data_IF_046361913265
#
_entry.id   IF_046361913265
#
_cell.length_a   1.000
_cell.length_b   1.000
_cell.length_c   1.000
_cell.angle_alpha   90.00
_cell.angle_beta   90.00
_cell.angle_gamma   90.00
#
_symmetry.space_group_name_H-M   'P 1'
#
loop_
_entity.id
_entity.type
_entity.pdbx_description
1 polymer ?
#
# COMPACT_ATOMS: atom_id res chain seq x y z
N UNK A 1 11.37 12.49 10.43
CA UNK A 1 10.48 13.36 9.46
C UNK A 1 9.46 11.55 9.20
N UNK A 2 8.26 11.81 9.51
CA UNK A 2 7.74 10.72 8.75
C UNK A 2 7.16 11.20 7.80
N UNK A 3 7.83 10.94 6.50
CA UNK A 3 7.40 10.91 5.36
C UNK A 3 6.94 9.86 4.83
N UNK A 4 6.72 9.61 3.87
CA UNK A 4 5.93 7.90 2.61
C UNK A 4 6.24 8.49 1.52
N UNK A 5 5.99 7.68 0.69
CA UNK A 5 6.45 8.05 -0.63
C UNK A 5 5.26 7.33 -1.11
N UNK A 6 4.89 7.96 -2.25
CA UNK A 6 3.41 7.47 -3.21
C UNK A 6 3.50 7.33 -4.44
N UNK A 7 3.25 5.90 -4.79
CA UNK A 7 3.46 5.32 -6.03
C UNK A 7 2.18 5.32 -6.69
N UNK A 8 2.15 5.16 -7.76
CA UNK A 8 1.30 4.85 -9.03
C UNK A 8 1.56 3.51 -9.80
N UNK A 9 0.61 2.73 -9.72
CA UNK A 9 0.83 1.24 -9.82
C UNK A 9 -0.04 0.88 -10.48
N UNK A 10 -0.12 -0.71 -11.67
CA UNK A 10 -1.07 -1.55 -11.76
C UNK A 10 -0.73 -2.82 -11.39
N UNK A 11 -2.69 -3.19 -10.71
CA UNK A 11 -2.31 -4.33 -10.26
C UNK A 11 -2.99 -5.44 -11.30
N UNK A 12 -2.25 -6.57 -11.12
CA UNK A 12 -2.71 -7.87 -11.91
C UNK A 12 -3.23 -8.87 -11.56
N UNK A 13 -4.48 -8.75 -11.40
CA UNK A 13 -4.67 -10.44 -10.19
C UNK A 13 -5.79 -11.30 -11.04
N UNK A 14 -5.54 -12.15 -10.74
CA UNK A 14 -6.22 -13.74 -11.11
C UNK A 14 -7.78 -13.72 -10.88
N UNK A 15 -7.85 -12.43 -9.93
CA UNK A 15 -9.44 -12.69 -9.57
C UNK A 15 -10.17 -10.91 -9.74
N UNK A 16 -11.20 -10.82 -10.85
CA UNK A 16 -11.74 -9.73 -11.04
C UNK A 16 -12.85 -9.37 -10.19
N UNK A 17 -13.32 -9.72 -9.74
CA UNK A 17 -15.26 -10.06 -9.28
C UNK A 17 -15.01 -8.73 -8.58
N UNK A 18 -13.97 -8.09 -7.88
CA UNK A 18 -14.09 -6.82 -7.11
C UNK A 18 -13.75 -5.84 -7.88
N UNK A 19 -13.27 -5.79 -9.34
CA UNK A 19 -12.81 -4.60 -10.25
C UNK A 19 -14.16 -4.39 -10.86
N UNK A 20 -14.22 -3.20 -11.21
CA UNK A 20 -15.03 -2.24 -11.89
C UNK A 20 -14.67 -2.51 -13.23
N UNK A 21 -15.99 -2.55 -13.93
CA UNK A 21 -15.91 -2.91 -15.33
C UNK A 21 -14.96 -2.35 -16.40
N UNK A 22 -14.61 -1.24 -16.08
CA UNK A 22 -13.44 -0.91 -16.90
C UNK A 22 -12.24 -1.30 -16.31
N UNK A 23 -11.84 -2.04 -15.69
CA UNK A 23 -10.85 -2.85 -14.92
C UNK A 23 -10.82 -4.19 -15.49
N UNK A 24 -12.05 -4.98 -15.41
CA UNK A 24 -12.08 -5.86 -15.74
C UNK A 24 -12.25 -5.84 -17.51
N UNK A 25 -12.54 -5.04 -18.05
CA UNK A 25 -12.14 -5.05 -19.42
C UNK A 25 -10.54 -4.50 -19.80
N UNK A 26 -10.09 -4.24 -19.40
CA UNK A 26 -8.32 -3.83 -19.45
C UNK A 26 -7.25 -4.77 -19.17
N UNK A 27 -8.12 -6.05 -18.18
CA UNK A 27 -7.51 -7.12 -17.63
C UNK A 27 -6.02 -6.12 -16.55
N UNK A 28 -6.38 -4.85 -16.03
CA UNK A 28 -5.72 -4.12 -15.02
C UNK A 28 -6.46 -3.24 -13.77
N UNK A 29 -5.81 -3.61 -12.72
CA UNK A 29 -6.41 -2.23 -11.83
C UNK A 29 -5.67 -1.70 -11.39
N UNK A 30 -5.67 0.06 -11.26
CA UNK A 30 -5.52 1.22 -10.81
C UNK A 30 -4.62 0.98 -9.17
N UNK A 31 -3.91 0.83 -9.14
CA UNK A 31 -3.30 1.24 -7.69
C UNK A 31 -2.27 2.38 -6.85
N UNK A 32 -2.83 2.64 -6.05
CA UNK A 32 -1.65 3.52 -5.23
C UNK A 32 -1.26 2.52 -3.74
N UNK A 33 0.16 2.49 -4.15
CA UNK A 33 0.81 1.99 -3.10
C UNK A 33 1.49 3.10 -1.99
N UNK A 34 1.46 3.27 -0.59
CA UNK A 34 2.23 4.15 0.26
C UNK A 34 2.80 3.37 0.95
N UNK A 35 3.96 3.95 0.11
CA UNK A 35 5.74 3.54 0.89
C UNK A 35 6.27 4.35 2.40
N UNK A 36 5.75 3.50 3.87
CA UNK A 36 6.24 4.08 4.71
C UNK A 36 7.53 3.51 5.52
N UNK A 37 8.54 4.29 6.01
CA UNK A 37 9.29 3.65 6.75
C UNK A 37 8.92 4.12 8.48
N UNK A 38 8.72 2.54 9.42
CA UNK A 38 8.04 2.85 10.56
C UNK A 38 9.56 2.30 11.76
N UNK A 39 9.34 2.93 12.55
CA UNK A 39 10.26 2.43 13.85
C UNK A 39 9.84 1.34 14.25
N UNK A 40 10.54 0.40 14.86
CA UNK A 40 10.27 -0.98 15.66
C UNK A 40 9.23 -0.34 16.76
N UNK A 41 8.18 -1.44 16.70
CA UNK A 41 6.88 -1.48 17.02
C UNK A 41 5.65 -0.58 17.01
N UNK A 42 5.82 0.66 15.92
CA UNK A 42 4.96 1.36 15.51
C UNK A 42 3.80 0.50 14.36
N UNK A 43 4.16 -0.37 13.94
CA UNK A 43 3.35 -0.96 12.91
C UNK A 43 2.11 -1.30 13.32
N UNK A 44 1.86 -1.49 14.43
CA UNK A 44 0.44 -2.16 14.71
C UNK A 44 -0.63 -0.71 15.30
N UNK A 45 0.28 0.56 15.62
CA UNK A 45 -0.83 1.78 15.51
C UNK A 45 -1.06 2.07 14.54
N UNK A 46 0.02 2.14 13.41
CA UNK A 46 -0.58 2.84 11.86
C UNK A 46 -1.23 1.79 11.51
N UNK A 47 -1.29 0.64 10.99
CA UNK A 47 -2.44 -0.24 10.94
C UNK A 47 -3.73 0.52 11.58
N UNK A 48 -3.89 0.30 12.69
CA UNK A 48 -5.06 0.56 13.58
C UNK A 48 -5.58 1.68 13.05
N UNK A 49 -4.60 2.80 13.40
CA UNK A 49 -5.46 4.05 12.68
C UNK A 49 -5.67 4.12 10.85
N UNK A 50 -4.71 3.36 10.21
CA UNK A 50 -5.49 3.31 8.38
C UNK A 50 -6.92 2.39 8.64
N UNK A 51 -7.12 1.40 9.31
CA UNK A 51 -8.53 0.84 9.42
C UNK A 51 -9.33 1.89 10.25
N UNK A 52 -9.70 2.75 10.90
CA UNK A 52 -10.02 3.66 11.37
C UNK A 52 -10.94 5.00 10.09
N UNK A 53 -9.28 5.04 8.77
CA UNK A 53 -9.76 6.38 8.02
C UNK A 53 -9.93 5.21 6.99
N UNK A 54 -9.17 4.50 6.23
CA UNK A 54 -10.19 3.90 5.12
C UNK A 54 -11.09 3.49 4.84
N UNK A 55 -11.83 3.53 4.24
CA UNK A 55 -13.16 2.81 4.06
C UNK A 55 -13.28 1.75 2.91
N UNK A 56 -11.94 1.42 2.41
CA UNK A 56 -11.85 0.43 1.58
C UNK A 56 -11.52 -1.18 2.24
N UNK A 57 -12.08 -2.26 1.74
CA UNK A 57 -12.17 -3.42 2.23
C UNK A 57 -11.17 -4.33 1.37
N UNK A 58 -10.39 -3.71 0.53
CA UNK A 58 -9.45 -4.04 -0.43
C UNK A 58 -7.96 -3.71 -0.07
N UNK A 59 -7.56 -3.13 0.99
CA UNK A 59 -6.47 -2.80 1.03
C UNK A 59 -5.54 -3.96 1.91
N UNK A 60 -4.45 -4.39 1.05
CA UNK A 60 -3.44 -4.84 1.05
C UNK A 60 -2.18 -4.59 1.68
N UNK A 61 -1.11 -5.32 2.63
CA UNK A 61 0.04 -4.36 3.32
C UNK A 61 0.54 -5.82 3.47
N UNK A 62 1.93 -5.30 3.80
CA UNK A 62 3.63 -6.41 4.22
C UNK A 62 4.50 -5.74 4.57
N UNK A 63 4.99 -6.27 5.29
CA UNK A 63 6.64 -5.38 5.73
C UNK A 63 7.56 -6.06 5.35
N UNK A 64 8.89 -5.02 5.09
CA UNK A 64 10.40 -5.96 4.60
C UNK A 64 10.97 -5.05 5.78
N UNK A 65 11.97 -5.88 6.56
CA UNK A 65 13.03 -5.22 6.80
C UNK A 65 14.04 -4.47 6.08
N UNK A 66 13.77 -3.23 7.03
CA UNK A 66 15.17 -2.12 6.34
C UNK A 66 16.82 -2.62 6.90
N UNK A 67 17.26 -2.88 6.36
CA UNK A 67 19.01 -3.20 6.55
C UNK A 67 20.07 -2.29 7.17
N UNK A 68 19.51 -1.47 5.78
CA UNK A 68 20.50 0.21 6.04
C UNK A 68 19.22 1.19 5.56
N UNK A 69 19.29 2.61 6.14
CA UNK A 69 18.95 3.53 5.68
C UNK A 69 19.56 4.92 5.89
N UNK A 70 19.89 6.11 5.31
CA UNK A 70 20.97 7.07 5.01
C UNK A 70 20.16 8.04 4.09
N UNK A 71 21.12 8.98 4.21
CA UNK A 71 21.29 9.76 2.76
C UNK A 71 22.52 10.45 2.81
N UNK A 72 22.55 10.34 1.32
CA UNK A 72 23.61 10.07 0.66
C UNK A 72 24.64 11.43 0.35
N UNK A 73 24.10 12.57 1.27
CA UNK A 73 24.55 13.96 1.56
C UNK A 73 26.13 14.39 2.48
#
# INVERSE_FOLDING_TARGET
MLGFTLLHAQGHTGDFSRASVREQIRGRVDRRVIWVLLEPGQLEGVLASLRQRIASRDVRWWVEPVLAGGRLV
#
